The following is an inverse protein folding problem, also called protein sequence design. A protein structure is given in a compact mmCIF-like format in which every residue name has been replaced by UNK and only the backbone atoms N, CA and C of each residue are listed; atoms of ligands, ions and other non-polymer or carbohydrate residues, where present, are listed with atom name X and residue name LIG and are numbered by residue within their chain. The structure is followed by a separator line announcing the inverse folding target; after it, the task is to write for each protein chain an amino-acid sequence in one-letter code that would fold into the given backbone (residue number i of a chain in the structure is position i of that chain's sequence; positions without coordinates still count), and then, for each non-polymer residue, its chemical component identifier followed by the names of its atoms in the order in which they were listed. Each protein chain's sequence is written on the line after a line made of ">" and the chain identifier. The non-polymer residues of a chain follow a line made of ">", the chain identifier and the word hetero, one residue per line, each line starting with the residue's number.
data_IF_888283250372
#
_entry.id   IF_888283250372
#
_cell.length_a   1.000
_cell.length_b   1.000
_cell.length_c   1.000
_cell.angle_alpha   90.00
_cell.angle_beta   90.00
_cell.angle_gamma   90.00
#
_symmetry.space_group_name_H-M   'P 1'
#
loop_
_entity.id
_entity.type
_entity.pdbx_description
1 polymer ?
#
# COMPACT_ATOMS: atom_id res chain seq x y z
N UNK A 1 23.14 -31.34 -23.61
CA UNK A 1 22.82 -32.04 -22.04
C UNK A 1 21.24 -31.15 -21.79
N UNK A 2 20.20 -31.45 -22.37
CA UNK A 2 19.55 -30.96 -21.94
C UNK A 2 18.71 -31.01 -20.02
N UNK A 3 18.86 -29.68 -19.59
CA UNK A 3 18.98 -30.10 -17.73
C UNK A 3 17.36 -29.92 -17.88
N UNK A 4 17.03 -30.89 -17.28
CA UNK A 4 15.67 -30.78 -16.56
C UNK A 4 15.46 -29.64 -15.67
N UNK A 5 14.50 -28.64 -16.09
CA UNK A 5 14.63 -27.56 -15.32
C UNK A 5 13.78 -27.68 -13.80
N UNK A 6 14.55 -27.85 -12.75
CA UNK A 6 13.84 -28.04 -11.49
C UNK A 6 13.58 -26.86 -10.92
N UNK A 7 12.61 -27.15 -9.82
CA UNK A 7 12.19 -25.67 -9.22
C UNK A 7 12.98 -25.10 -8.39
N UNK A 8 14.11 -25.92 -7.92
CA UNK A 8 15.47 -25.15 -7.68
C UNK A 8 16.43 -24.16 -9.00
N UNK A 9 16.26 -24.83 -10.13
CA UNK A 9 16.78 -24.08 -11.27
C UNK A 9 16.31 -22.69 -11.39
N UNK A 10 15.00 -22.74 -11.75
CA UNK A 10 13.68 -21.60 -11.97
C UNK A 10 14.02 -20.47 -10.99
N UNK A 11 14.54 -21.26 -9.82
CA UNK A 11 14.67 -19.59 -8.64
C UNK A 11 16.13 -19.23 -8.67
N UNK A 12 17.03 -19.88 -9.37
CA UNK A 12 18.70 -19.27 -9.59
C UNK A 12 18.76 -18.89 -10.75
N UNK A 13 17.94 -19.59 -11.84
CA UNK A 13 18.36 -19.22 -13.34
C UNK A 13 17.35 -19.10 -14.30
N UNK A 14 16.01 -18.92 -14.27
CA UNK A 14 14.36 -18.89 -14.41
C UNK A 14 14.79 -20.15 -15.69
N UNK A 15 15.67 -21.03 -15.69
CA UNK A 15 15.96 -22.18 -16.40
C UNK A 15 16.67 -21.35 -17.96
N UNK A 16 17.22 -20.57 -17.89
CA UNK A 16 17.64 -19.24 -19.10
C UNK A 16 18.85 -20.04 -19.35
N UNK A 17 19.41 -20.29 -18.56
CA UNK A 17 20.74 -21.16 -19.08
C UNK A 17 20.87 -21.90 -20.01
N UNK A 18 19.72 -22.13 -20.42
CA UNK A 18 19.41 -23.07 -21.16
C UNK A 18 19.88 -22.47 -23.04
N UNK A 19 19.50 -21.44 -23.33
CA UNK A 19 19.22 -20.77 -24.20
C UNK A 19 20.50 -20.38 -25.22
N UNK A 20 21.64 -20.25 -24.36
CA UNK A 20 22.93 -20.17 -24.53
C UNK A 20 22.82 -18.37 -25.39
N UNK A 21 22.52 -17.93 -25.33
CA UNK A 21 22.91 -16.55 -26.00
C UNK A 21 22.16 -14.89 -24.69
N UNK A 22 23.15 -14.61 -24.40
CA UNK A 22 23.08 -13.41 -23.43
C UNK A 22 22.27 -12.57 -23.69
N UNK A 23 22.43 -12.21 -24.92
CA UNK A 23 21.33 -10.76 -24.59
C UNK A 23 19.73 -11.31 -25.26
N UNK A 24 19.34 -12.79 -25.48
CA UNK A 24 18.05 -13.01 -25.74
C UNK A 24 18.14 -13.50 -24.35
N UNK A 25 18.58 -13.85 -23.47
CA UNK A 25 18.45 -14.07 -21.82
C UNK A 25 18.12 -12.94 -21.37
N UNK A 26 18.89 -11.96 -21.27
CA UNK A 26 17.97 -10.49 -20.65
C UNK A 26 17.00 -9.89 -21.21
N UNK A 27 16.79 -9.99 -23.00
CA UNK A 27 15.44 -9.67 -23.18
C UNK A 27 14.56 -10.30 -22.85
N UNK A 28 14.20 -11.55 -22.60
CA UNK A 28 13.44 -12.20 -22.11
C UNK A 28 13.55 -11.91 -20.46
N UNK A 29 14.08 -11.60 -19.83
CA UNK A 29 14.28 -11.48 -18.05
C UNK A 29 13.45 -9.89 -17.81
N UNK A 30 13.73 -8.72 -18.91
CA UNK A 30 13.23 -7.62 -19.16
C UNK A 30 11.84 -7.85 -19.61
N UNK A 31 11.54 -8.66 -20.26
CA UNK A 31 10.04 -8.97 -21.05
C UNK A 31 9.39 -9.26 -19.59
N UNK A 32 9.85 -10.32 -18.99
CA UNK A 32 8.95 -11.04 -17.88
C UNK A 32 9.33 -10.04 -16.23
N UNK A 33 10.18 -9.46 -16.45
CA UNK A 33 10.01 -8.12 -15.04
C UNK A 33 9.05 -6.88 -15.70
N UNK A 34 8.75 -6.35 -16.67
CA UNK A 34 7.76 -5.97 -17.01
C UNK A 34 6.10 -6.36 -16.56
N UNK A 35 6.23 -8.11 -17.44
CA UNK A 35 5.09 -8.80 -17.03
C UNK A 35 4.67 -8.77 -15.59
N UNK A 36 5.59 -9.00 -14.93
CA UNK A 36 5.11 -8.86 -13.33
C UNK A 36 4.79 -7.54 -13.05
N UNK A 37 5.67 -7.00 -13.02
CA UNK A 37 5.02 -5.25 -12.28
C UNK A 37 3.55 -5.13 -13.04
N UNK A 38 3.37 -5.42 -14.51
CA UNK A 38 1.86 -5.25 -14.94
C UNK A 38 0.51 -6.16 -14.22
N UNK A 39 1.01 -7.35 -13.49
CA UNK A 39 0.53 -8.80 -12.94
C UNK A 39 0.74 -8.09 -11.46
N UNK A 40 1.64 -7.66 -10.95
CA UNK A 40 1.28 -6.81 -9.69
C UNK A 40 0.64 -5.61 -9.55
N UNK A 41 0.21 -4.98 -10.25
CA UNK A 41 -0.08 -3.62 -9.98
C UNK A 41 -1.59 -4.19 -10.25
N UNK A 42 -2.30 -4.84 -11.71
CA UNK A 42 -3.69 -5.33 -11.72
C UNK A 42 -4.07 -6.20 -10.96
N UNK A 43 -3.60 -7.19 -10.07
CA UNK A 43 -3.74 -7.86 -8.35
C UNK A 43 -3.97 -6.78 -7.76
N UNK A 44 -2.74 -6.04 -7.47
CA UNK A 44 -2.77 -5.20 -6.15
C UNK A 44 -4.27 -4.55 -6.00
N UNK A 45 -4.69 -4.00 -7.40
CA UNK A 45 -5.88 -3.08 -7.34
C UNK A 45 -7.47 -4.43 -6.55
N UNK A 46 -7.31 -5.21 -7.26
CA UNK A 46 -8.64 -6.51 -7.07
C UNK A 46 -7.92 -6.96 -5.42
N UNK A 47 -6.81 -6.89 -4.85
CA UNK A 47 -6.33 -7.03 -3.43
C UNK A 47 -7.22 -5.65 -2.43
N UNK A 48 -6.68 -4.96 -2.78
CA UNK A 48 -7.43 -3.63 -2.31
C UNK A 48 -8.81 -3.68 -2.22
N UNK A 49 -9.40 -3.95 -3.30
CA UNK A 49 -10.88 -3.95 -3.34
C UNK A 49 -11.88 -4.81 -2.70
N UNK A 50 -11.16 -6.26 -2.51
CA UNK A 50 -11.12 -6.95 -1.63
C UNK A 50 -11.35 -6.68 0.01
N UNK A 51 -10.33 -6.20 0.16
CA UNK A 51 -9.91 -6.02 1.37
C UNK A 51 -11.17 -4.55 2.06
N UNK A 52 -11.45 -3.66 1.17
CA UNK A 52 -12.42 -2.55 1.41
C UNK A 52 -13.57 -2.76 1.54
N UNK A 53 -13.84 -3.95 0.68
CA UNK A 53 -15.28 -4.88 0.67
C UNK A 53 -15.39 -5.51 2.09
N UNK A 54 -14.20 -6.34 2.28
CA UNK A 54 -14.07 -7.14 3.69
C UNK A 54 -14.09 -6.03 4.70
N UNK A 55 -13.73 -5.10 5.05
CA UNK A 55 -14.13 -3.94 6.01
C UNK A 55 -15.33 -3.48 6.41
N UNK A 56 -16.29 -3.36 5.02
CA UNK A 56 -17.35 -3.08 4.78
C UNK A 56 -18.24 -4.17 5.36
N UNK A 57 -18.25 -5.52 4.87
CA UNK A 57 -18.56 -6.71 5.47
C UNK A 57 -18.54 -6.37 6.95
N UNK A 58 -17.20 -6.51 8.20
CA UNK A 58 -17.07 -6.55 8.73
C UNK A 58 -17.35 -5.05 10.02
N UNK A 59 -18.01 -4.28 9.46
CA UNK A 59 -18.32 -2.97 10.03
C UNK A 59 -16.99 -2.27 10.34
N UNK A 60 -16.28 -2.42 10.09
CA UNK A 60 -14.64 -2.05 10.95
C UNK A 60 -14.48 -0.16 10.21
N UNK A 61 -14.55 0.90 11.12
CA UNK A 61 -14.55 2.35 11.58
C UNK A 61 -13.30 2.35 10.19
N UNK A 62 -13.06 2.89 9.34
CA UNK A 62 -12.09 3.21 8.13
C UNK A 62 -10.75 3.47 8.37
N UNK A 63 -11.21 4.20 9.65
CA UNK A 63 -9.09 4.47 10.21
C UNK A 63 -8.73 3.45 10.40
N UNK A 64 -9.37 1.91 11.19
CA UNK A 64 -8.93 0.82 11.57
C UNK A 64 -8.66 0.24 10.27
N UNK A 65 -9.62 -0.02 9.35
CA UNK A 65 -9.18 -0.87 8.39
C UNK A 65 -8.35 -0.20 7.12
N UNK A 66 -8.37 0.95 7.17
CA UNK A 66 -6.67 1.92 6.31
C UNK A 66 -6.11 1.49 7.36
N UNK A 67 -5.47 2.21 8.14
CA UNK A 67 -4.34 1.13 8.50
C UNK A 67 -3.64 0.37 8.86
N UNK A 68 -4.31 -0.49 8.99
CA UNK A 68 -4.48 -2.09 9.06
C UNK A 68 -4.72 -2.96 7.88
N UNK A 69 -5.67 -3.21 7.66
CA UNK A 69 -5.91 -4.28 6.33
C UNK A 69 -5.75 -3.24 4.94
N UNK A 70 -5.97 -2.24 4.56
CA UNK A 70 -5.54 -1.69 3.10
C UNK A 70 -4.16 -1.19 3.79
N UNK A 71 -3.14 -0.68 4.56
CA UNK A 71 -1.85 -0.98 4.94
C UNK A 71 -1.12 -1.96 4.98
N UNK A 72 -1.69 -3.81 4.96
CA UNK A 72 -1.57 -4.42 4.80
C UNK A 72 -1.44 -4.92 3.76
N UNK A 73 -2.52 -4.92 2.81
CA UNK A 73 -2.65 -5.29 1.48
C UNK A 73 -1.50 -4.15 0.92
N UNK A 74 -1.02 -3.27 0.52
CA UNK A 74 0.20 -2.38 -0.20
C UNK A 74 1.42 -3.03 0.52
N UNK A 75 1.49 -3.83 1.36
CA UNK A 75 2.89 -3.93 2.17
C UNK A 75 2.68 -5.72 1.54
N UNK A 76 2.06 -5.81 1.02
CA UNK A 76 2.25 -7.75 0.79
C UNK A 76 3.47 -8.18 -0.09
N UNK A 77 3.52 -7.69 -1.26
CA UNK A 77 4.12 -7.74 -2.28
C UNK A 77 6.22 -7.41 -1.61
N UNK A 78 6.28 -6.60 -0.81
CA UNK A 78 7.41 -6.63 0.40
C UNK A 78 7.38 -7.39 1.15
N UNK A 79 6.64 -7.94 2.16
CA UNK A 79 6.56 -9.18 2.91
C UNK A 79 6.82 -10.49 2.43
N UNK A 80 6.36 -10.52 0.99
CA UNK A 80 6.52 -11.59 0.03
C UNK A 80 7.85 -12.02 -0.35
N UNK A 81 8.34 -10.73 -0.71
CA UNK A 81 9.83 -10.80 -1.51
C UNK A 81 10.54 -10.67 0.17
N UNK A 82 11.17 -10.02 1.13
CA UNK A 82 11.29 -10.50 1.98
C UNK A 82 11.51 -11.84 2.63
N UNK A 83 10.18 -12.39 2.90
CA UNK A 83 9.85 -13.92 3.18
C UNK A 83 10.66 -14.57 2.81
N UNK A 84 10.50 -14.58 0.98
CA UNK A 84 11.54 -15.05 0.01
C UNK A 84 13.09 -15.35 -0.13
N UNK A 85 12.97 -13.95 0.01
CA UNK A 85 14.88 -13.69 0.37
C UNK A 85 15.37 -14.20 1.40
N UNK A 86 14.94 -14.29 2.94
CA UNK A 86 14.82 -14.94 4.02
C UNK A 86 14.86 -16.45 3.98
N UNK A 87 14.00 -17.27 2.84
CA UNK A 87 13.82 -18.82 3.14
C UNK A 87 14.93 -18.90 2.21
N UNK A 88 15.20 -18.24 0.96
CA UNK A 88 16.44 -18.40 0.40
C UNK A 88 17.56 -18.50 0.97
N UNK A 89 18.09 -16.99 1.28
CA UNK A 89 19.35 -16.98 2.51
C UNK A 89 19.88 -18.49 3.33
N UNK A 90 18.14 -19.08 3.80
CA UNK A 90 18.40 -20.20 4.84
C UNK A 90 18.84 -21.64 3.96
N UNK A 91 17.93 -22.10 3.13
CA UNK A 91 18.51 -22.72 1.77
C UNK A 91 19.68 -23.08 0.79
N UNK A 92 20.13 -21.79 0.85
CA UNK A 92 21.25 -21.52 -0.11
C UNK A 92 22.55 -21.18 0.30
N UNK A 93 22.65 -21.12 2.06
CA UNK A 93 23.65 -20.86 2.39
C UNK A 93 24.10 -19.73 2.21
N UNK A 94 24.20 -18.81 1.58
CA UNK A 94 24.44 -17.55 1.07
C UNK A 94 23.55 -16.22 1.82
N UNK A 95 23.50 -16.50 2.88
CA UNK A 95 23.28 -15.48 3.84
C UNK A 95 23.53 -13.94 3.71
N UNK A 96 24.67 -13.86 3.31
CA UNK A 96 24.73 -11.94 3.08
C UNK A 96 23.95 -11.34 1.58
N UNK A 97 23.94 -12.03 0.83
CA UNK A 97 24.32 -11.47 -0.59
C UNK A 97 22.21 -11.19 -0.70
N UNK A 98 21.55 -12.40 -0.16
CA UNK A 98 19.51 -12.71 -0.13
C UNK A 98 18.87 -11.58 1.10
N UNK A 99 19.57 -11.76 1.92
CA UNK A 99 19.34 -10.54 2.76
C UNK A 99 19.20 -9.38 2.79
N UNK A 100 20.67 -8.94 2.15
CA UNK A 100 20.69 -7.17 1.92
C UNK A 100 20.22 -6.58 0.75
N UNK A 101 19.63 -7.80 -0.32
CA UNK A 101 18.40 -7.74 -1.11
C UNK A 101 16.58 -7.23 0.04
N UNK A 102 16.39 -7.91 0.35
CA UNK A 102 15.33 -7.76 1.30
C UNK A 102 15.22 -6.38 2.12
N UNK A 103 16.36 -6.01 2.90
CA UNK A 103 16.63 -4.90 3.42
C UNK A 103 16.72 -3.82 2.58
N UNK A 104 17.27 -3.78 1.99
CA UNK A 104 17.38 -2.87 0.49
C UNK A 104 15.69 -2.58 0.41
N UNK A 105 14.96 -3.40 0.29
CA UNK A 105 13.66 -3.12 -0.79
C UNK A 105 12.74 -2.82 0.42
N UNK A 106 12.81 -2.82 1.89
CA UNK A 106 12.47 -2.63 3.39
C UNK A 106 13.03 -0.79 3.03
N UNK A 107 14.11 -0.55 2.83
CA UNK A 107 14.41 1.07 3.12
C UNK A 107 14.03 1.46 1.75
N UNK A 108 13.86 0.70 0.57
CA UNK A 108 13.31 1.65 -0.50
C UNK A 108 11.95 1.75 -0.29
N UNK A 109 11.04 0.73 -0.52
CA UNK A 109 9.95 1.52 0.21
C UNK A 109 9.00 2.43 0.61
N UNK A 110 9.80 2.13 2.26
CA UNK A 110 9.79 3.34 3.22
C UNK A 110 10.07 4.54 2.58
N UNK A 111 11.15 4.95 1.73
CA UNK A 111 11.75 6.48 1.17
C UNK A 111 11.03 6.30 -0.08
N UNK A 112 10.46 5.64 -0.86
CA UNK A 112 9.43 6.12 -1.45
C UNK A 112 8.07 6.43 -1.15
N UNK A 113 7.33 5.95 -0.04
CA UNK A 113 6.35 5.78 0.51
C UNK A 113 6.20 6.93 1.09
N UNK A 114 7.51 7.75 1.92
CA UNK A 114 7.25 8.97 2.61
C UNK A 114 8.31 9.85 2.46
N UNK A 115 8.35 10.01 1.10
CA UNK A 115 9.37 11.26 0.25
C UNK A 115 8.74 11.09 -1.15
N UNK A 116 8.59 10.29 -2.15
CA UNK A 116 8.25 10.55 -2.90
C UNK A 116 6.53 10.57 -3.75
N UNK A 117 5.98 9.69 -2.81
CA UNK A 117 4.34 10.15 -2.66
C UNK A 117 3.81 11.30 -2.38
N UNK A 118 4.16 11.45 -1.17
CA UNK A 118 3.92 13.20 -0.70
C UNK A 118 4.04 13.86 -1.35
N UNK A 119 5.60 13.97 -2.06
CA UNK A 119 5.88 15.23 -2.99
C UNK A 119 5.52 15.40 -4.03
N UNK A 120 4.72 13.84 -5.30
CA UNK A 120 4.06 13.94 -6.24
C UNK A 120 2.50 14.48 -6.20
N UNK A 121 2.33 14.03 -4.96
CA UNK A 121 0.90 14.51 -4.70
C UNK A 121 0.95 15.89 -3.91
N UNK A 122 1.84 16.28 -3.39
CA UNK A 122 1.99 18.31 -3.54
C UNK A 122 2.03 18.80 -4.78
N UNK A 123 2.94 17.84 -5.27
CA UNK A 123 2.98 19.00 -6.89
C UNK A 123 1.68 18.50 -8.04
N UNK A 124 1.28 17.18 -7.78
CA UNK A 124 -0.45 17.51 -8.20
C UNK A 124 -1.79 18.46 -7.97
N UNK A 125 -1.32 18.26 -6.54
CA UNK A 125 -2.40 18.67 -5.64
C UNK A 125 -2.56 20.51 -6.50
N UNK A 126 -3.68 21.16 -6.71
CA UNK A 126 -4.36 22.38 -6.96
C UNK A 126 -4.39 23.03 -6.01
N UNK A 127 -3.33 24.07 -6.20
CA UNK A 127 -3.36 25.62 -5.60
C UNK A 127 -4.48 25.86 -4.62
N UNK A 128 -5.76 25.88 -5.08
CA UNK A 128 -6.89 25.91 -4.57
C UNK A 128 -7.49 25.51 -3.16
N UNK A 129 -7.21 24.25 -3.18
CA UNK A 129 -7.29 23.27 -2.27
C UNK A 129 -6.06 23.19 -1.01
N UNK A 130 -6.65 23.88 0.17
CA UNK A 130 -5.27 23.83 1.08
C UNK A 130 -5.15 22.26 1.63
N UNK A 131 -4.17 21.31 1.55
CA UNK A 131 -4.03 20.05 2.28
C UNK A 131 -3.78 20.50 3.63
N UNK A 132 -4.87 20.09 4.30
CA UNK A 132 -5.19 20.55 6.08
C UNK A 132 -4.31 18.71 6.50
N UNK A 133 -3.40 18.78 7.28
CA UNK A 133 -2.98 17.84 7.94
C UNK A 133 -3.01 18.17 9.40
N UNK A 134 -3.87 17.16 9.88
CA UNK A 134 -4.32 16.64 11.46
C UNK A 134 -2.57 16.25 12.20
N UNK A 135 -2.22 17.56 13.04
CA UNK A 135 -0.68 17.00 13.50
C UNK A 135 -0.84 16.17 14.33
N UNK A 136 -2.11 15.62 15.23
CA UNK A 136 -1.61 14.39 16.42
C UNK A 136 -1.71 13.30 15.66
N UNK A 137 -2.32 12.76 14.52
CA UNK A 137 -2.23 11.63 14.15
C UNK A 137 -0.70 11.44 13.26
N UNK A 138 -0.23 12.99 12.34
CA UNK A 138 1.13 12.65 11.72
C UNK A 138 2.31 12.46 12.54
N UNK A 139 2.28 12.96 14.11
CA UNK A 139 2.78 13.37 15.24
C UNK A 139 3.36 11.51 16.00
N UNK A 140 2.02 10.92 15.97
CA UNK A 140 1.87 9.36 16.18
C UNK A 140 2.67 8.73 15.49
N UNK A 141 1.91 8.96 14.06
CA UNK A 141 3.34 7.57 12.94
C UNK A 141 4.27 7.96 12.64
N UNK A 142 4.73 9.44 12.76
CA UNK A 142 5.86 9.65 12.62
C UNK A 142 7.40 9.13 14.16
N UNK A 143 6.15 9.48 15.21
CA UNK A 143 7.07 8.78 15.68
C UNK A 143 7.48 7.15 16.09
N UNK A 144 6.39 6.39 15.86
CA UNK A 144 6.40 5.07 15.89
C UNK A 144 6.89 4.30 14.89
N UNK A 145 6.85 5.58 13.45
CA UNK A 145 8.17 4.77 12.35
C UNK A 145 9.42 5.20 12.92
N UNK A 146 9.45 6.52 13.29
CA UNK A 146 11.06 6.52 14.20
C UNK A 146 11.58 5.34 14.53
N UNK A 147 11.09 4.94 15.94
CA UNK A 147 11.40 4.29 16.78
C UNK A 147 11.71 2.88 15.79
N UNK A 148 10.54 2.59 14.86
CA UNK A 148 11.30 1.32 14.08
C UNK A 148 11.93 1.08 13.34
N UNK A 149 12.31 2.29 12.96
CA UNK A 149 13.57 2.79 12.26
C UNK A 149 14.71 2.87 12.73
N UNK A 150 14.91 3.02 14.14
CA UNK A 150 15.53 2.99 15.22
C UNK A 150 15.95 1.46 15.79
N UNK A 151 15.61 0.97 15.65
CA UNK A 151 15.65 -0.49 16.28
C UNK A 151 15.97 -1.30 15.10
N UNK A 152 15.65 -0.87 13.80
CA UNK A 152 16.23 -1.98 12.98
C UNK A 152 17.62 -1.37 12.59
N UNK A 153 18.26 0.12 12.54
CA UNK A 153 19.50 0.09 12.42
C UNK A 153 20.46 -0.36 13.51
N UNK A 154 19.88 -0.84 15.11
CA UNK A 154 20.59 -0.84 15.97
C UNK A 154 20.71 -2.49 15.42
N UNK A 155 19.87 -3.15 14.56
CA UNK A 155 19.34 -4.43 14.54
C UNK A 155 20.97 -4.91 13.54
N UNK A 156 21.19 -3.67 12.59
CA UNK A 156 21.96 -3.79 11.23
C UNK A 156 23.60 -3.63 11.98
N UNK A 157 23.78 -3.09 12.82
CA UNK A 157 24.60 -2.85 13.91
C UNK A 157 24.92 -3.87 14.52
N UNK A 158 24.66 -5.09 15.47
CA UNK A 158 24.93 -5.87 15.95
C UNK A 158 24.60 -7.08 15.52
N UNK A 159 24.24 -7.56 14.75
CA UNK A 159 23.84 -8.51 13.53
C UNK A 159 22.54 -9.03 14.02
N UNK A 160 21.49 -9.41 12.78
CA UNK A 160 19.74 -9.42 12.99
C UNK A 160 19.84 -10.55 13.82
N UNK A 161 19.32 -10.49 15.00
CA UNK A 161 18.67 -11.87 15.53
C UNK A 161 16.95 -12.07 15.49
N UNK A 162 16.01 -13.25 16.15
CA UNK A 162 15.10 -12.97 15.90
C UNK A 162 14.30 -11.97 17.39
N UNK A 163 15.38 -11.97 17.85
CA UNK A 163 14.82 -10.69 19.35
C UNK A 163 14.72 -9.47 18.40
N UNK A 164 15.69 -8.91 17.56
CA UNK A 164 15.11 -7.65 16.74
C UNK A 164 13.80 -7.95 15.90
N UNK A 165 13.59 -8.73 15.76
CA UNK A 165 12.54 -9.40 14.69
C UNK A 165 11.30 -8.92 15.62
N UNK A 166 10.89 -9.65 17.05
CA UNK A 166 10.36 -9.76 17.97
C UNK A 166 10.01 -8.51 18.24
N UNK A 167 10.64 -7.48 18.86
CA UNK A 167 11.15 -5.67 19.31
C UNK A 167 10.29 -4.87 18.24
N UNK A 168 10.13 -5.39 16.84
CA UNK A 168 9.66 -4.59 15.50
C UNK A 168 8.18 -5.29 15.60
N UNK A 169 7.76 -6.25 15.77
CA UNK A 169 6.65 -7.20 16.19
C UNK A 169 5.66 -6.03 17.25
N UNK A 170 6.03 -5.80 18.63
CA UNK A 170 6.01 -5.51 19.35
C UNK A 170 5.33 -4.13 19.01
N UNK A 171 6.55 -3.33 19.00
CA UNK A 171 6.22 -1.89 18.45
C UNK A 171 5.16 -1.78 17.45
N UNK A 172 4.92 -2.56 16.24
CA UNK A 172 3.60 -2.52 14.99
C UNK A 172 2.19 -2.79 16.01
N UNK A 173 2.28 -4.07 16.78
CA UNK A 173 1.15 -3.94 18.07
C UNK A 173 1.13 -2.92 18.84
N UNK A 174 1.71 -2.32 19.29
CA UNK A 174 1.62 -0.96 20.18
C UNK A 174 1.01 0.51 19.13
N UNK A 175 1.66 0.50 18.07
CA UNK A 175 1.20 1.20 17.28
C UNK A 175 -0.20 0.88 16.95
N UNK A 176 -0.79 -0.23 15.76
CA UNK A 176 -2.12 -0.64 16.05
C UNK A 176 -2.94 -0.83 17.31
N UNK A 177 -2.14 -1.30 18.32
CA UNK A 177 -3.14 -0.28 20.07
C UNK A 177 -3.37 1.11 20.08
N UNK A 178 -2.54 1.66 19.77
CA UNK A 178 -2.36 3.27 20.20
C UNK A 178 -3.76 3.82 18.94
N UNK A 179 -4.35 3.19 17.89
CA UNK A 179 -4.71 3.44 16.73
C UNK A 179 -6.15 3.32 17.09
N UNK A 180 -6.27 2.06 17.25
CA UNK A 180 -7.45 1.64 18.24
C UNK A 180 -8.25 2.17 18.93
N UNK A 181 -7.02 2.74 19.92
CA UNK A 181 -7.66 3.63 21.25
C UNK A 181 -7.51 4.64 21.45
N UNK A 182 -7.12 5.12 20.05
CA UNK A 182 -6.70 6.72 20.11
C UNK A 182 -8.03 7.84 19.91
N UNK A 183 -9.02 6.97 19.05
CA UNK A 183 -10.30 7.39 18.89
C UNK A 183 -11.01 7.62 20.57
N UNK A 184 -11.07 6.32 21.15
CA UNK A 184 -11.14 6.22 22.84
C UNK A 184 -10.93 7.45 23.74
N UNK A 185 -9.61 7.75 23.30
CA UNK A 185 -9.03 8.52 24.58
C UNK A 185 -9.62 10.05 23.98
N UNK A 186 -9.62 10.53 22.67
CA UNK A 186 -9.77 11.08 22.20
C UNK A 186 -11.04 11.84 22.62
N UNK A 187 -12.08 11.03 22.63
CA UNK A 187 -13.78 11.00 22.87
C UNK A 187 -13.66 11.07 24.61
N UNK A 188 -12.95 10.58 25.29
CA UNK A 188 -12.82 10.03 26.41
C UNK A 188 -12.65 11.66 26.98
N UNK A 189 -11.08 12.55 26.33
CA UNK A 189 -10.40 13.56 26.75
C UNK A 189 -11.60 15.21 26.49
N UNK A 190 -12.54 14.71 25.04
CA UNK A 190 -13.11 15.59 24.46
C UNK A 190 -14.24 15.82 25.66
N UNK A 191 -14.54 14.57 26.10
CA UNK A 191 -16.14 14.63 27.29
C UNK A 191 -15.07 15.08 29.01
N UNK A 192 -14.26 14.69 29.05
CA UNK A 192 -13.59 15.14 30.24
C UNK A 192 -13.52 16.74 30.17
N UNK A 193 -13.30 17.03 29.34
CA UNK A 193 -12.73 18.73 28.73
C UNK A 193 -14.40 19.48 29.03
N UNK A 194 -15.26 18.73 27.67
CA UNK A 194 -16.19 20.07 28.57
C UNK A 194 -17.06 19.77 29.91
N UNK A 195 -16.77 18.35 30.13
CA UNK A 195 -17.80 18.37 31.76
C UNK A 195 -16.74 19.11 33.11
N UNK A 196 -15.70 19.36 32.77
CA UNK A 196 -14.85 20.45 33.27
C UNK A 196 -14.74 21.71 33.11
N UNK A 197 -15.54 22.27 31.94
CA UNK A 197 -15.80 23.70 31.57
C UNK A 197 -16.91 23.90 32.08
N UNK A 198 -18.16 22.80 31.59
CA UNK A 198 -19.41 23.78 32.49
C UNK A 198 -19.16 23.31 33.67
N UNK A 199 -18.19 21.93 34.31
CA UNK A 199 -18.50 22.81 36.13
C UNK A 199 -17.85 23.89 36.25
N UNK A 200 -17.20 24.94 35.66
CA UNK A 200 -16.35 25.74 36.01
C UNK A 200 -17.29 27.26 35.56
N UNK A 201 -18.49 26.66 34.61
CA UNK A 201 -19.38 27.57 34.22
C UNK A 201 -20.60 27.24 34.87
N UNK A 202 -20.90 26.19 35.42
CA UNK A 202 -21.74 25.90 36.54
C UNK A 202 -21.57 26.51 38.06
N UNK A 203 -20.00 26.77 37.77
CA UNK A 203 -20.18 27.37 39.72
C UNK A 203 -20.43 29.18 39.25
N UNK A 204 -20.34 29.27 38.39
CA UNK A 204 -20.54 30.80 37.76
C UNK A 204 -21.48 31.24 38.00
N UNK A 205 -22.42 30.60 37.45
CA UNK A 205 -24.36 31.17 37.68
C UNK A 205 -24.89 29.74 38.28
N UNK A 206 -26.18 29.74 38.81
CA UNK A 206 -26.68 28.79 39.27
C UNK A 206 -28.34 28.36 38.88
N UNK A 207 -28.62 29.45 37.53
CA UNK A 207 -29.99 28.87 37.02
C UNK A 207 -29.76 29.35 35.17
N UNK A 208 -30.11 28.29 34.62
CA UNK A 208 -30.27 27.48 33.64
C UNK A 208 -30.60 26.50 33.14
N UNK A 209 -31.31 25.52 33.80
CA UNK A 209 -30.99 23.48 33.54
C UNK A 209 -31.86 23.12 32.67
N UNK A 210 -31.85 23.73 31.54
CA UNK A 210 -32.24 23.73 29.95
C UNK A 210 -31.69 23.11 29.21
N UNK A 211 -30.00 23.29 29.07
CA UNK A 211 -29.33 23.93 27.51
C UNK A 211 -28.43 22.60 27.61
N UNK A 212 -28.08 21.60 28.88
CA UNK A 212 -27.10 20.65 29.62
C UNK A 212 -27.78 19.44 28.79
N UNK A 213 -28.86 19.24 28.83
CA UNK A 213 -29.71 18.27 28.31
C UNK A 213 -29.44 17.71 26.28
N UNK A 214 -29.39 19.30 25.97
CA UNK A 214 -29.72 19.52 24.61
C UNK A 214 -27.94 19.28 23.83
N UNK A 215 -27.41 19.99 24.55
CA UNK A 215 -25.90 19.68 24.65
C UNK A 215 -25.37 18.15 24.70
N UNK A 216 -25.71 17.10 25.46
CA UNK A 216 -25.69 15.78 25.70
C UNK A 216 -26.18 14.98 24.29
N UNK A 217 -27.30 15.48 24.17
CA UNK A 217 -28.26 15.09 23.00
C UNK A 217 -27.72 15.17 21.67
N UNK A 218 -27.17 16.56 21.55
CA UNK A 218 -26.70 16.92 20.21
C UNK A 218 -25.41 16.08 20.11
N UNK A 219 -24.73 15.98 21.19
CA UNK A 219 -23.27 15.18 21.06
C UNK A 219 -23.59 13.87 21.01
N UNK A 220 -24.53 13.25 21.53
CA UNK A 220 -24.92 11.80 21.35
C UNK A 220 -25.39 11.35 19.88
N UNK A 221 -26.10 12.28 19.22
CA UNK A 221 -26.04 11.98 18.17
C UNK A 221 -25.22 12.62 16.64
N UNK A 222 -24.19 13.57 17.34
CA UNK A 222 -23.25 14.10 16.75
C UNK A 222 -22.13 12.32 16.38
N UNK A 223 -22.02 11.65 17.74
CA UNK A 223 -21.39 10.37 17.89
C UNK A 223 -21.80 9.80 16.64
N UNK A 224 -23.52 9.49 16.66
CA UNK A 224 -24.28 8.33 16.28
C UNK A 224 -23.95 9.17 14.82
N UNK A 225 -23.68 9.79 14.07
CA UNK A 225 -23.97 10.31 13.02
C UNK A 225 -22.07 9.99 12.33
N UNK A 226 -21.29 10.46 13.20
CA UNK A 226 -20.20 10.22 13.16
C UNK A 226 -19.61 8.55 13.00
N UNK A 227 -20.18 8.17 13.81
CA UNK A 227 -20.11 6.10 13.71
C UNK A 227 -20.74 5.83 12.90
N UNK A 228 -21.82 6.11 12.54
CA UNK A 228 -22.46 5.61 11.17
C UNK A 228 -21.97 5.88 10.04
N UNK A 229 -21.09 7.37 9.71
CA UNK A 229 -20.07 7.87 8.73
C UNK A 229 -18.91 6.75 8.92
N UNK A 230 -18.30 6.92 9.83
CA UNK A 230 -16.93 5.92 9.87
C UNK A 230 -17.51 4.24 9.11
N UNK A 231 -18.74 3.90 9.06
CA UNK A 231 -19.15 2.67 8.10
C UNK A 231 -19.26 3.18 7.12
N UNK A 232 -20.07 4.13 6.61
CA UNK A 232 -20.70 4.64 5.56
C UNK A 232 -19.33 5.04 4.63
N UNK A 233 -17.98 5.28 4.94
CA UNK A 233 -17.27 6.23 4.15
C UNK A 233 -16.51 5.16 2.97
N UNK A 234 -16.61 3.63 3.42
CA UNK A 234 -16.12 3.24 1.80
C UNK A 234 -17.38 2.91 1.06
N UNK A 235 -18.34 2.82 0.96
CA UNK A 235 -19.61 3.31 0.68
C UNK A 235 -19.83 4.35 -0.30
N UNK A 236 -19.48 5.22 0.53
CA UNK A 236 -19.49 6.84 0.61
C UNK A 236 -18.28 7.01 -1.06
N UNK A 237 -17.34 6.30 -0.80
CA UNK A 237 -16.08 6.57 -1.64
C UNK A 237 -16.90 6.00 -3.26
N UNK A 238 -17.62 5.01 -3.43
CA UNK A 238 -18.02 4.11 -4.22
C UNK A 238 -19.32 5.00 -4.73
N UNK A 239 -20.11 5.15 -4.28
CA UNK A 239 -20.93 6.11 -4.31
C UNK A 239 -20.49 7.76 -5.04
N UNK A 240 -19.54 8.27 -4.44
CA UNK A 240 -19.32 8.99 -5.26
C UNK A 240 -18.10 8.95 -7.05
N UNK A 241 -17.52 7.61 -6.45
CA UNK A 241 -17.20 7.20 -8.09
C UNK A 241 -18.55 7.02 -8.91
N UNK A 242 -19.66 6.86 -8.42
CA UNK A 242 -20.71 6.47 -9.08
C UNK A 242 -21.46 7.72 -9.91
N UNK A 243 -21.68 8.72 -8.82
CA UNK A 243 -21.99 10.11 -8.90
C UNK A 243 -21.47 10.87 -9.97
N UNK A 244 -20.02 10.38 -10.07
CA UNK A 244 -19.38 10.74 -11.21
C UNK A 244 -20.17 10.96 -12.57
N UNK A 245 -20.33 12.48 -13.07
CA UNK A 245 -21.09 12.79 -14.40
C UNK A 245 -19.98 12.17 -15.39
N UNK A 246 -20.24 11.80 -16.53
CA UNK A 246 -19.49 12.40 -17.35
C UNK A 246 -19.58 13.76 -17.89
N UNK A 247 -19.12 14.28 -17.24
CA UNK A 247 -18.57 15.47 -17.54
C UNK A 247 -17.57 16.05 -18.96
N UNK A 248 -17.80 15.74 -19.98
CA UNK A 248 -17.20 16.14 -20.91
C UNK A 248 -16.84 16.97 -20.72
N UNK A 249 -14.92 17.44 -20.63
CA UNK A 249 -14.25 18.92 -20.22
C UNK A 249 -14.44 19.78 -21.62
N UNK A 250 -15.49 20.87 -20.94
CA UNK A 250 -15.76 21.83 -21.15
C UNK A 250 -14.42 22.52 -20.37
N UNK A 251 -13.60 22.98 -21.47
CA UNK A 251 -12.49 23.90 -21.39
C UNK A 251 -12.46 25.25 -20.47
N UNK A 252 -11.71 25.47 -19.92
CA UNK A 252 -11.09 26.19 -18.97
C UNK A 252 -9.80 26.85 -19.25
N UNK A 253 -9.96 27.90 -20.00
CA UNK A 253 -8.18 28.06 -21.02
C UNK A 253 -7.46 28.79 -19.86
N UNK A 254 -6.04 27.83 -20.00
CA UNK A 254 -5.41 28.41 -19.07
C UNK A 254 -3.77 27.48 -20.20
N UNK A 255 -3.32 28.24 -20.77
CA UNK A 255 -1.86 28.18 -21.62
C UNK A 255 -1.71 26.65 -22.05
N UNK A 256 -2.45 26.13 -22.78
CA UNK A 256 -2.41 24.48 -23.26
C UNK A 256 -2.03 24.20 -24.87
N UNK A 257 -0.94 23.99 -24.66
CA UNK A 257 -0.50 23.52 -26.13
C UNK A 257 0.69 22.43 -25.91
N UNK A 258 1.71 22.50 -25.12
CA UNK A 258 3.06 21.46 -24.70
C UNK A 258 2.11 19.94 -23.79
N UNK A 259 1.28 20.47 -22.59
CA UNK A 259 0.59 19.95 -22.16
C UNK A 259 -0.48 18.63 -22.23
N UNK A 260 -1.48 19.89 -23.78
CA UNK A 260 -2.08 19.05 -24.61
C UNK A 260 -1.73 17.86 -25.70
N UNK A 261 -0.38 18.02 -25.90
CA UNK A 261 0.50 17.22 -26.52
C UNK A 261 0.51 15.51 -25.61
N UNK A 262 1.57 16.46 -24.70
CA UNK A 262 1.37 15.46 -23.60
C UNK A 262 0.40 14.41 -23.15
N UNK A 263 -0.69 14.76 -23.06
CA UNK A 263 -1.53 14.08 -22.15
C UNK A 263 -2.21 13.54 -23.57
N UNK A 264 -2.24 13.63 -25.18
CA UNK A 264 -2.84 12.80 -26.11
C UNK A 264 -1.78 11.74 -26.39
N UNK A 265 -0.55 11.86 -26.17
CA UNK A 265 0.51 11.33 -26.29
C UNK A 265 0.54 10.00 -25.16
N UNK A 266 -0.03 10.25 -24.06
CA UNK A 266 0.18 9.55 -22.96
C UNK A 266 -1.30 8.73 -23.15
N UNK A 267 -2.24 9.01 -23.76
CA UNK A 267 -3.66 8.34 -23.98
C UNK A 267 -3.24 7.48 -25.06
N UNK A 268 -2.49 7.68 -26.31
CA UNK A 268 -1.98 6.23 -26.83
C UNK A 268 -1.01 5.25 -26.69
N UNK A 269 -0.19 6.10 -25.91
CA UNK A 269 1.13 5.21 -25.20
C UNK A 269 -0.14 4.23 -23.99
N UNK A 270 -0.88 4.50 -23.41
CA UNK A 270 -1.46 3.76 -22.42
C UNK A 270 -3.12 3.12 -23.46
N UNK A 271 -3.74 3.43 -23.89
CA UNK A 271 -4.24 2.74 -25.12
C UNK A 271 -3.53 1.14 -25.65
N UNK A 272 -2.63 1.45 -25.97
CA UNK A 272 -1.34 0.80 -27.03
C UNK A 272 -0.83 -0.53 -25.76
N UNK A 273 -0.92 0.47 -24.19
CA UNK A 273 -0.48 -0.61 -23.48
C UNK A 273 -1.63 -1.42 -23.20
N UNK A 274 -2.52 -0.69 -22.93
CA UNK A 274 -3.88 -1.78 -22.22
C UNK A 274 -4.27 -2.63 -23.62
N UNK A 275 -4.10 -2.58 -24.51
CA UNK A 275 -4.32 -3.61 -25.59
C UNK A 275 -2.78 -4.41 -25.33
N UNK A 276 -1.98 -4.35 -25.28
CA UNK A 276 -0.97 -5.61 -24.72
C UNK A 276 -0.94 -6.29 -23.90
N UNK A 277 -1.70 -5.72 -22.21
CA UNK A 277 -1.67 -5.69 -21.52
C UNK A 277 -3.08 -6.82 -21.25
N UNK A 278 -4.78 -6.67 -22.07
CA UNK A 278 -5.31 -7.28 -22.01
C UNK A 278 -5.47 -8.68 -22.30
N UNK A 279 -4.81 -9.61 -22.66
CA UNK A 279 -4.54 -10.99 -22.08
C UNK A 279 -4.04 -11.25 -20.40
N UNK A 280 -3.16 -10.49 -20.12
CA UNK A 280 -2.46 -10.61 -19.33
C UNK A 280 -3.85 -9.63 -17.70
N UNK A 281 -4.66 -9.22 -17.93
CA UNK A 281 -5.67 -8.73 -17.55
C UNK A 281 -6.69 -9.81 -17.77
N UNK A 282 -7.40 -9.88 -18.86
CA UNK A 282 -8.44 -10.83 -18.71
C UNK A 282 -8.12 -12.16 -17.85
N UNK A 283 -6.99 -13.03 -17.89
CA UNK A 283 -6.41 -14.02 -17.17
C UNK A 283 -6.73 -13.42 -15.50
N UNK A 284 -6.22 -11.88 -14.98
CA UNK A 284 -6.40 -12.11 -13.29
C UNK A 284 -7.72 -11.99 -13.15
N UNK A 285 -8.84 -10.89 -14.09
CA UNK A 285 -10.24 -10.85 -13.92
C UNK A 285 -10.96 -12.37 -14.31
N UNK A 286 -10.56 -13.09 -14.58
CA UNK A 286 -10.94 -14.69 -14.58
C UNK A 286 -10.76 -14.93 -13.03
N UNK A 287 -9.44 -14.95 -12.82
CA UNK A 287 -8.93 -15.76 -11.08
C UNK A 287 -9.53 -14.52 -9.97
N UNK A 288 -9.74 -13.40 -10.41
CA UNK A 288 -10.10 -12.68 -9.13
C UNK A 288 -11.65 -11.77 -9.47
N UNK A 289 -12.38 -12.68 -9.67
CA UNK A 289 -14.03 -12.11 -9.22
C UNK A 289 -14.06 -10.68 -8.88
N UNK A 290 -14.55 -9.40 -9.52
CA UNK A 290 -15.29 -7.83 -9.13
C UNK A 290 -15.71 -8.49 -8.19
N UNK A 291 -15.31 -7.92 -6.69
CA UNK A 291 -16.21 -7.93 -5.69
C UNK A 291 -16.11 -6.78 -5.02
N UNK A 292 -16.38 -5.67 -5.90
CA UNK A 292 -16.55 -4.30 -5.43
C UNK A 292 -17.88 -4.23 -4.87
N UNK A 293 -18.03 -2.97 -3.76
CA UNK A 293 -19.55 -2.53 -3.46
C UNK A 293 -20.20 -2.62 -4.52
N UNK A 294 -21.66 -3.13 -3.81
CA UNK A 294 -22.62 -2.95 -4.83
C UNK A 294 -22.79 -3.95 -6.10
N UNK A 295 -21.44 -4.49 -6.42
CA UNK A 295 -21.75 -5.53 -7.74
C UNK A 295 -21.91 -7.12 -7.46
N UNK A 296 -22.98 -7.66 -8.17
CA UNK A 296 -23.27 -8.61 -8.17
C UNK A 296 -22.66 -10.19 -7.37
N UNK A 297 -20.97 -9.75 -7.58
CA UNK A 297 -20.46 -11.11 -6.97
C UNK A 297 -19.95 -10.50 -5.98
N UNK A 298 -20.13 -9.24 -4.80
CA UNK A 298 -19.42 -8.72 -3.84
C UNK A 298 -19.29 -9.95 -2.63
N UNK A 299 -19.95 -10.43 -2.32
CA UNK A 299 -19.75 -12.07 -1.58
C UNK A 299 -18.86 -12.65 -1.86
N UNK A 300 -18.19 -12.73 -2.90
CA UNK A 300 -16.61 -13.15 -3.45
C UNK A 300 -15.94 -12.85 -3.02
N UNK A 301 -16.00 -11.76 -1.99
CA UNK A 301 -14.77 -11.44 -1.89
C UNK A 301 -13.39 -12.16 -1.17
N UNK A 302 -13.71 -13.11 -0.32
CA UNK A 302 -12.95 -13.80 -0.36
C UNK A 302 -11.87 -14.57 -0.96
N UNK A 303 -12.91 -14.87 -2.18
CA UNK A 303 -12.13 -15.83 -2.84
C UNK A 303 -11.04 -14.89 -3.72
N UNK A 304 -11.43 -13.79 -4.36
CA UNK A 304 -10.90 -12.68 -4.46
C UNK A 304 -9.46 -11.94 -4.10
N UNK A 305 -9.26 -12.12 -2.59
CA UNK A 305 -8.84 -11.74 -1.51
C UNK A 305 -7.53 -12.61 -2.20
N UNK A 306 -7.97 -14.72 -1.93
CA UNK A 306 -6.69 -15.58 -2.06
C UNK A 306 -6.18 -15.68 -2.91
N UNK A 307 -6.82 -15.36 -4.24
CA UNK A 307 -6.59 -15.09 -5.56
C UNK A 307 -5.11 -13.90 -5.94
N UNK A 308 -6.31 -12.47 -5.80
CA UNK A 308 -5.02 -11.39 -5.79
C UNK A 308 -3.57 -11.58 -5.14
N UNK A 309 -3.82 -12.41 -3.41
CA UNK A 309 -2.92 -12.50 -2.68
C UNK A 309 -1.99 -13.53 -3.53
N UNK A 310 -2.08 -14.45 -4.20
CA UNK A 310 -1.51 -15.59 -5.00
C UNK A 310 -0.92 -15.02 -6.00
N UNK A 311 -1.59 -13.50 -6.52
CA UNK A 311 -1.26 -13.44 -8.25
C UNK A 311 0.23 -12.13 -7.63
N UNK A 312 -0.14 -11.70 -6.76
CA UNK A 312 1.09 -10.57 -6.25
C UNK A 312 2.23 -11.28 -5.84
N UNK A 313 1.92 -12.67 -4.33
CA UNK A 313 2.91 -13.53 -4.12
C UNK A 313 3.87 -13.98 -5.35
N UNK A 314 3.63 -14.52 -6.71
CA UNK A 314 4.14 -15.15 -7.68
C UNK A 314 4.52 -14.07 -8.28
N UNK A 315 3.86 -12.93 -8.44
CA UNK A 315 4.57 -11.60 -9.52
C UNK A 315 5.56 -10.72 -8.41
N UNK A 316 5.54 -11.00 -6.93
CA UNK A 316 6.68 -10.79 -6.47
C UNK A 316 7.94 -11.36 -6.38
N UNK A 317 7.47 -13.21 -6.10
CA UNK A 317 8.56 -13.65 -6.38
C UNK A 317 9.52 -14.12 -7.67
N UNK A 318 8.91 -13.37 -9.03
CA UNK A 318 9.11 -13.14 -10.40
C UNK A 318 10.18 -11.91 -10.20
N UNK A 319 9.55 -10.78 -9.78
CA UNK A 319 10.76 -10.20 -9.37
C UNK A 319 11.73 -10.26 -8.90
N UNK A 320 11.77 -10.62 -7.79
CA UNK A 320 12.97 -11.14 -6.89
C UNK A 320 13.66 -12.02 -8.23
N UNK A 321 13.40 -12.62 -8.60
CA UNK A 321 14.11 -14.42 -8.96
C UNK A 321 15.00 -13.09 -10.66
N UNK A 322 14.19 -11.95 -11.48
CA UNK A 322 15.04 -11.73 -12.40
C UNK A 322 16.42 -10.39 -11.56
N UNK A 323 15.86 -9.79 -10.74
CA UNK A 323 16.53 -8.86 -9.61
C UNK A 323 17.83 -9.53 -9.26
N UNK A 324 17.78 -11.15 -8.64
CA UNK A 324 18.70 -11.13 -8.09
C UNK A 324 19.59 -12.01 -9.37
N UNK A 325 19.01 -12.24 -10.38
CA UNK A 325 20.69 -12.70 -11.74
C UNK A 325 20.93 -11.54 -11.98
N UNK A 326 20.01 -10.42 -11.99
CA UNK A 326 21.04 -8.99 -12.74
C UNK A 326 21.91 -8.71 -11.76
N UNK A 327 21.57 -8.83 -10.67
CA UNK A 327 22.95 -8.49 -9.18
C UNK A 327 24.05 -9.45 -10.10
N UNK A 328 24.05 -10.68 -9.99
CA UNK A 328 24.95 -12.00 -10.34
C UNK A 328 25.51 -11.72 -11.47
N UNK A 329 24.77 -11.34 -12.67
CA UNK A 329 25.17 -10.53 -14.34
C UNK A 329 26.24 -9.49 -14.11
N UNK A 330 25.86 -8.38 -12.92
CA UNK A 330 26.55 -6.98 -12.73
C UNK A 330 28.29 -7.29 -12.30
N UNK A 331 28.52 -8.80 -11.78
CA UNK A 331 29.70 -9.14 -11.05
C UNK A 331 30.24 -7.78 -9.79
N UNK A 332 28.81 -7.06 -9.36
CA UNK A 332 28.65 -6.07 -8.16
C UNK A 332 28.40 -7.14 -6.88
N UNK A 333 28.53 -7.85 -6.09
CA UNK A 333 27.43 -8.04 -4.99
C UNK A 333 27.20 -7.10 -3.97
N UNK A 334 27.26 -5.97 -4.23
CA UNK A 334 27.18 -4.43 -3.13
C UNK A 334 26.19 -3.68 -4.38
N UNK A 335 25.58 -4.27 -5.13
CA UNK A 335 24.91 -3.46 -5.93
C UNK A 335 22.94 -4.30 -5.42
N UNK A 336 23.11 -5.24 -4.87
CA UNK A 336 21.88 -6.28 -4.63
C UNK A 336 20.84 -5.57 -3.57
N UNK A 337 21.33 -4.54 -2.19
CA UNK A 337 20.83 -3.81 -2.01
C UNK A 337 20.31 -2.82 -2.72
N UNK A 338 21.32 -2.35 -3.25
CA UNK A 338 20.85 -1.01 -4.54
C UNK A 338 19.31 -1.40 -5.20
N UNK A 339 19.59 -2.54 -5.82
CA UNK A 339 18.74 -2.99 -6.72
C UNK A 339 17.43 -3.50 -5.93
N UNK A 340 17.77 -3.72 -4.62
CA UNK A 340 15.95 -4.00 -3.70
C UNK A 340 15.82 -2.39 -3.16
N UNK A 341 16.64 -1.51 -3.22
CA UNK A 341 16.21 -0.15 -3.01
C UNK A 341 15.42 0.60 -4.04
N UNK A 342 15.74 0.23 -5.31
CA UNK A 342 15.25 0.78 -6.74
C UNK A 342 14.14 -0.05 -7.20
N UNK A 343 14.42 -1.05 -7.72
CA UNK A 343 13.95 -1.62 -8.43
C UNK A 343 12.18 -2.82 -8.07
N UNK A 344 12.56 -3.44 -7.03
CA UNK A 344 11.49 -3.94 -5.86
C UNK A 344 10.69 -2.61 -5.51
N UNK A 345 11.45 -2.15 -4.66
CA UNK A 345 10.45 -1.02 -3.80
C UNK A 345 9.76 0.03 -5.10
N UNK A 346 10.38 0.29 -6.28
CA UNK A 346 9.00 0.75 -6.71
C UNK A 346 8.31 -0.14 -7.12
N UNK A 347 8.73 -1.10 -7.45
CA UNK A 347 7.39 -2.13 -8.44
C UNK A 347 6.45 -2.16 -7.10
N UNK A 348 7.00 -2.09 -6.19
CA UNK A 348 5.56 -2.27 -5.02
C UNK A 348 4.24 -1.19 -4.89
N UNK A 349 5.08 0.10 -5.08
CA UNK A 349 4.97 1.34 -4.72
C UNK A 349 4.04 2.36 -5.59
N UNK A 350 4.61 1.54 -7.00
CA UNK A 350 3.89 2.41 -8.27
C UNK A 350 2.67 2.33 -8.12
N UNK A 351 1.64 1.05 -7.48
CA UNK A 351 0.37 1.20 -7.05
C UNK A 351 -0.57 2.12 -6.09
N UNK A 352 0.38 2.60 -5.19
CA UNK A 352 -0.30 3.12 -4.29
C UNK A 352 0.16 4.98 -4.82
N UNK A 353 1.17 4.92 -5.42
CA UNK A 353 1.54 6.38 -5.95
C UNK A 353 -0.03 6.76 -7.01
N UNK A 354 -0.34 6.14 -7.69
CA UNK A 354 -1.30 6.24 -9.19
C UNK A 354 -2.57 6.74 -7.83
N UNK A 355 -2.90 5.67 -7.16
CA UNK A 355 -3.86 5.86 -6.12
C UNK A 355 -3.73 7.20 -5.52
N UNK A 356 -2.68 7.18 -5.05
CA UNK A 356 -2.51 8.83 -4.11
C UNK A 356 -2.73 9.97 -5.17
N UNK A 357 -2.49 9.88 -6.70
CA UNK A 357 -2.68 10.82 -7.56
C UNK A 357 -3.71 11.24 -8.37
N UNK A 358 -4.59 9.62 -8.49
CA UNK A 358 -5.78 9.80 -9.09
C UNK A 358 -7.13 10.11 -7.78
#
# INVERSE_FOLDING_TARGET
>A
MSESCTLASFGESLCLNSIGNPVVEVVIEVGLLLIAFATLALAADHLCDSMETLCDHWGLPEEIGGATFMAFGGAVPEITVNSLATMKAIMSGNQEADAALGIGAILGSGLLAFLTVPALCSIASDKMVPLLLKRKPLTRDVLFYGVSVLVLIHALRTAITTIHGVVLILVYIAYVTTLCYGDQVQSWYTQWRLTHRNGVAAAMEPSKTADGSAEFQSFREFRRKENNQKTSVFRDKYDEELAMPLIETGSTQVSTESAQKCTSLLQNIQRDLDAVLWPLKHIIDISCPDCRIYQPQENLYALTFFAAFTWVSAASFLIGCVVDRWVVLLHNPSSSGFFGLLLVALGAEIPDAINALT
#
